data_IF_158695489475
#
_entry.id   IF_158695489475
#
_cell.length_a   1.000
_cell.length_b   1.000
_cell.length_c   1.000
_cell.angle_alpha   90.00
_cell.angle_beta   90.00
_cell.angle_gamma   90.00
#
_symmetry.space_group_name_H-M   'P 1'
#
loop_
_entity.id
_entity.type
_entity.pdbx_description
1 polymer ?
#
# COMPACT_ATOMS: atom_id res chain seq x y z
N UNK A 1 6.80 2.52 -0.19
CA UNK A 1 6.35 3.34 -0.50
C UNK A 1 6.85 3.32 -2.28
N UNK A 2 6.07 3.38 -3.37
CA UNK A 2 6.58 2.60 -4.50
C UNK A 2 6.53 4.27 -5.48
N UNK A 3 6.74 3.62 -6.77
CA UNK A 3 7.03 4.50 -8.32
C UNK A 3 5.63 4.52 -8.91
N UNK A 4 5.21 3.12 -8.43
CA UNK A 4 4.38 2.75 -9.61
C UNK A 4 2.79 2.20 -9.27
N UNK A 5 1.55 2.51 -9.56
CA UNK A 5 0.54 1.97 -8.95
C UNK A 5 0.27 0.42 -9.21
N UNK A 6 1.11 -0.11 -9.75
CA UNK A 6 1.06 -1.34 -10.28
C UNK A 6 2.37 -2.47 -9.03
N UNK A 7 3.31 -1.76 -8.89
CA UNK A 7 4.12 -1.88 -7.66
C UNK A 7 3.64 -2.10 -6.13
N UNK A 8 2.39 -0.77 -5.87
CA UNK A 8 2.01 -0.91 -4.91
C UNK A 8 0.80 -1.88 -4.84
N UNK A 9 0.20 -2.43 -6.00
CA UNK A 9 -0.72 -2.86 -5.99
C UNK A 9 -0.32 -4.73 -5.64
N UNK A 10 0.77 -4.60 -6.07
CA UNK A 10 1.47 -5.95 -6.10
C UNK A 10 1.71 -6.37 -4.59
N UNK A 11 2.46 -5.33 -3.71
CA UNK A 11 2.71 -5.27 -2.42
C UNK A 11 1.30 -5.00 -1.50
N UNK A 12 0.49 -4.68 -2.01
CA UNK A 12 -0.72 -4.63 -1.24
C UNK A 12 -1.66 -6.19 -1.13
N UNK A 13 -1.50 -6.65 -2.43
CA UNK A 13 -2.04 -8.17 -2.45
C UNK A 13 -0.87 -9.39 -0.98
N UNK A 14 0.65 -8.64 -1.06
CA UNK A 14 1.16 -9.47 -0.35
C UNK A 14 0.88 -8.86 0.81
N UNK A 15 0.08 -8.27 1.03
CA UNK A 15 -0.16 -7.15 2.50
C UNK A 15 -1.49 -7.92 3.26
N UNK A 16 -2.24 -8.49 2.12
CA UNK A 16 -3.90 -9.09 2.48
C UNK A 16 -4.40 -7.51 2.25
N UNK A 17 -3.65 -6.36 1.56
CA UNK A 17 -4.64 -5.39 1.99
C UNK A 17 -5.59 -4.84 0.38
N UNK A 18 -6.57 -4.53 0.66
CA UNK A 18 -6.91 -3.91 -0.48
C UNK A 18 -6.57 -2.25 -1.19
N UNK A 19 -6.55 -2.41 -2.64
CA UNK A 19 -6.23 -0.87 -3.32
C UNK A 19 -5.03 -0.36 -2.99
N UNK A 20 -4.75 0.67 -3.34
CA UNK A 20 -3.51 1.80 -3.66
C UNK A 20 -3.56 3.26 -3.62
N UNK A 21 -3.47 3.74 -2.14
CA UNK A 21 -3.38 5.20 -2.43
C UNK A 21 -2.28 6.26 -2.75
N UNK A 22 -2.48 7.17 -3.51
CA UNK A 22 -1.15 7.98 -3.55
C UNK A 22 -1.00 9.14 -2.61
N UNK A 23 -0.23 9.34 -1.99
CA UNK A 23 0.42 9.87 -1.26
C UNK A 23 1.91 10.75 -1.52
N UNK A 24 1.43 12.26 -1.98
CA UNK A 24 1.80 13.09 -2.75
C UNK A 24 2.77 13.17 -4.02
N UNK A 25 3.30 12.02 -4.02
CA UNK A 25 4.00 11.63 -5.61
C UNK A 25 4.53 9.73 -5.12
N UNK A 26 4.11 9.19 -4.64
CA UNK A 26 4.57 7.71 -4.21
C UNK A 26 3.30 7.21 -3.59
N UNK A 27 3.08 5.93 -4.24
CA UNK A 27 2.43 4.93 -4.17
C UNK A 27 2.23 3.96 -3.25
N UNK A 28 0.91 3.83 -2.56
CA UNK A 28 1.16 3.27 -1.06
C UNK A 28 0.59 2.17 -1.31
N UNK A 29 1.01 0.96 -0.44
CA UNK A 29 0.39 -0.52 -1.26
C UNK A 29 -1.19 -0.56 -0.34
N UNK A 30 -2.22 0.04 0.12
CA UNK A 30 -3.53 -0.26 0.58
C UNK A 30 -4.28 0.96 0.15
N UNK A 31 -5.64 1.01 0.56
CA UNK A 31 -6.18 1.86 0.20
C UNK A 31 -6.44 3.27 0.93
N UNK A 32 -5.74 3.62 2.47
CA UNK A 32 -5.31 4.06 3.34
C UNK A 32 -4.39 3.97 3.74
N UNK A 33 -3.31 4.96 4.74
CA UNK A 33 -2.65 4.77 5.46
C UNK A 33 -2.95 4.26 6.83
N UNK A 34 -4.30 4.23 7.46
CA UNK A 34 -4.34 3.86 8.57
C UNK A 34 -4.48 1.71 8.18
N UNK A 35 -4.79 1.70 7.36
CA UNK A 35 -4.51 0.14 6.70
C UNK A 35 -3.12 -0.20 6.57
N UNK A 36 -2.61 0.28 5.83
CA UNK A 36 -1.54 0.27 5.38
C UNK A 36 -0.01 0.12 7.09
N UNK A 37 -0.95 1.12 8.08
CA UNK A 37 0.15 1.05 9.02
C UNK A 37 -0.25 -0.18 9.86
N UNK A 38 -1.56 -0.39 10.16
CA UNK A 38 -1.76 -1.68 10.38
C UNK A 38 -1.40 -3.28 9.91
N UNK A 39 -1.22 -3.30 8.38
CA UNK A 39 -0.48 -4.69 7.49
C UNK A 39 0.70 -4.43 7.87
N UNK A 40 1.27 -3.28 8.11
CA UNK A 40 2.69 -3.06 8.17
C UNK A 40 3.22 -3.70 9.78
N UNK A 41 2.69 -3.95 10.99
CA UNK A 41 2.74 -3.57 11.97
C UNK A 41 2.82 -5.29 12.50
N UNK A 42 2.01 -6.38 11.08
CA UNK A 42 1.84 -7.78 11.53
C UNK A 42 2.97 -8.10 10.72
N UNK A 43 3.85 -8.01 9.97
CA UNK A 43 5.05 -8.17 9.35
C UNK A 43 6.19 -8.47 10.35
#
# INVERSE_FOLDING_TARGET
MYPSQAEAAKRAQELGCEGTHMNEWKWMPCLDEASLHQALRKQ
#
